data_IF_116559276053
#
_entry.id   IF_116559276053
#
_cell.length_a   1.000
_cell.length_b   1.000
_cell.length_c   1.000
_cell.angle_alpha   90.00
_cell.angle_beta   90.00
_cell.angle_gamma   90.00
#
_symmetry.space_group_name_H-M   'P 1'
#
loop_
_entity.id
_entity.type
_entity.pdbx_description
1 polymer ?
#
# COMPACT_ATOMS: atom_id res chain seq x y z
N UNK A 1 21.71 7.04 -3.05
CA UNK A 1 20.64 7.88 -2.88
C UNK A 1 19.11 7.32 -2.58
N UNK A 2 18.83 5.99 -1.45
CA UNK A 2 17.98 5.53 -1.02
C UNK A 2 16.68 6.77 -0.26
N UNK A 3 15.18 6.91 -0.43
CA UNK A 3 14.61 7.49 0.06
C UNK A 3 13.69 6.96 0.73
N UNK A 4 13.66 6.72 2.31
CA UNK A 4 12.37 6.51 3.05
C UNK A 4 11.15 7.69 3.15
N UNK A 5 10.12 6.66 2.69
CA UNK A 5 8.93 7.79 3.14
C UNK A 5 8.07 6.79 4.29
N UNK A 6 8.03 7.54 5.61
CA UNK A 6 7.15 6.82 5.90
C UNK A 6 5.47 7.39 6.66
N UNK A 7 4.21 7.08 6.23
CA UNK A 7 3.28 7.83 6.24
C UNK A 7 3.01 6.77 7.83
N UNK A 8 2.28 7.55 8.95
CA UNK A 8 1.99 7.13 10.07
C UNK A 8 0.37 7.40 9.72
N UNK A 9 -0.41 6.57 10.11
CA UNK A 9 -2.12 6.98 9.94
C UNK A 9 -2.14 6.84 11.89
N UNK A 10 -2.92 7.93 12.14
CA UNK A 10 -3.46 8.04 13.51
C UNK A 10 -5.27 7.49 13.36
N UNK A 11 -5.63 7.50 15.01
CA UNK A 11 -7.30 6.88 15.12
C UNK A 11 -7.73 7.45 14.20
N UNK A 12 -8.71 7.39 13.35
CA UNK A 12 -10.02 8.03 12.55
C UNK A 12 -10.95 6.70 12.51
N UNK A 13 -11.73 7.43 11.22
CA UNK A 13 -12.61 6.34 10.61
C UNK A 13 -12.83 6.94 9.30
N UNK A 14 -13.54 6.04 8.24
CA UNK A 14 -14.01 6.49 7.32
C UNK A 14 -14.83 7.50 7.02
N UNK A 15 -15.80 8.14 8.18
CA UNK A 15 -16.66 8.74 8.13
C UNK A 15 -16.04 10.41 8.87
N UNK A 16 -15.05 10.32 9.35
CA UNK A 16 -14.32 11.56 10.40
C UNK A 16 -13.08 11.96 9.89
N UNK A 17 -12.67 10.68 8.45
CA UNK A 17 -11.12 10.49 8.56
C UNK A 17 -9.76 10.46 9.16
N UNK A 18 -8.92 10.42 8.56
CA UNK A 18 -7.25 10.08 9.51
C UNK A 18 -6.98 11.13 9.58
N UNK A 19 -6.21 11.10 11.20
CA UNK A 19 -4.89 12.31 10.60
C UNK A 19 -3.37 11.26 10.20
N UNK A 20 -2.92 11.74 9.81
CA UNK A 20 -1.18 11.28 8.96
C UNK A 20 -0.17 12.22 9.75
N UNK A 21 0.63 11.47 9.60
CA UNK A 21 2.43 12.03 9.45
C UNK A 21 3.35 11.94 8.49
N UNK A 22 3.79 12.21 7.81
CA UNK A 22 4.48 12.22 6.54
C UNK A 22 6.18 12.03 6.88
N UNK A 23 6.87 11.20 7.14
CA UNK A 23 7.81 11.33 7.15
C UNK A 23 8.61 11.22 5.95
N UNK A 24 9.97 11.98 5.95
CA UNK A 24 10.88 11.98 4.45
C UNK A 24 11.89 11.85 5.38
N UNK A 25 13.28 10.76 4.57
CA UNK A 25 14.58 10.92 5.13
C UNK A 25 15.38 10.07 3.77
N UNK A 26 16.43 10.26 4.06
CA UNK A 26 17.34 9.22 3.34
C UNK A 26 17.95 8.06 4.09
N UNK A 27 17.67 6.75 3.27
CA UNK A 27 18.04 5.73 4.33
C UNK A 27 19.37 5.13 5.23
N UNK A 28 20.20 6.13 5.54
CA UNK A 28 21.76 6.57 5.83
C UNK A 28 21.76 7.97 6.90
N UNK A 29 20.52 8.76 6.98
CA UNK A 29 20.80 9.91 7.30
C UNK A 29 19.63 9.68 8.82
N UNK A 30 19.43 10.68 9.68
CA UNK A 30 19.14 11.05 10.86
C UNK A 30 18.41 11.86 10.69
N UNK A 31 18.28 12.97 9.66
CA UNK A 31 17.70 14.33 9.56
C UNK A 31 16.36 13.98 8.88
N UNK A 32 15.16 13.93 9.56
CA UNK A 32 13.49 13.15 8.86
C UNK A 32 13.16 14.97 8.79
N UNK A 33 12.21 15.10 7.27
CA UNK A 33 11.49 16.02 7.42
C UNK A 33 10.36 15.33 7.42
N UNK A 34 9.25 15.82 8.31
CA UNK A 34 7.86 15.51 8.98
C UNK A 34 6.79 16.68 8.31
N UNK A 35 5.62 16.40 8.11
CA UNK A 35 4.56 17.19 7.68
C UNK A 35 3.41 16.09 8.73
N UNK A 36 2.27 17.05 8.99
CA UNK A 36 1.28 16.02 9.69
C UNK A 36 0.00 16.88 8.85
N UNK A 37 -1.07 16.23 8.33
CA UNK A 37 -1.81 16.35 7.35
C UNK A 37 -3.09 15.73 7.70
N UNK A 38 -3.98 14.93 7.12
CA UNK A 38 -5.41 14.43 7.02
C UNK A 38 -5.75 13.72 5.86
N UNK A 39 -6.10 12.55 5.93
CA UNK A 39 -6.51 11.69 5.30
C UNK A 39 -8.38 12.35 5.15
N UNK A 40 -9.14 12.54 4.14
CA UNK A 40 -10.41 13.40 4.24
C UNK A 40 -11.70 12.03 4.51
N UNK A 41 -12.69 12.22 5.10
CA UNK A 41 -13.41 11.34 5.68
C UNK A 41 -14.28 10.93 3.84
N UNK A 42 -14.60 9.39 3.82
CA UNK A 42 -14.83 8.81 2.51
C UNK A 42 -15.86 7.94 3.04
N UNK A 43 -17.07 7.96 3.84
CA UNK A 43 -17.58 6.47 4.51
C UNK A 43 -17.62 5.76 3.03
N UNK A 44 -17.59 5.88 1.71
CA UNK A 44 -18.12 5.03 0.50
C UNK A 44 -16.59 4.42 0.37
N UNK A 45 -15.63 4.61 1.26
CA UNK A 45 -14.81 3.52 0.38
C UNK A 45 -14.65 2.07 1.26
N UNK A 46 -15.43 1.55 1.69
CA UNK A 46 -15.59 0.26 2.55
C UNK A 46 -16.60 -0.85 1.45
N UNK A 47 -17.14 0.04 0.67
CA UNK A 47 -18.02 -0.21 -0.04
C UNK A 47 -17.91 -0.83 -1.91
N UNK A 48 -16.37 0.46 -1.80
CA UNK A 48 -15.72 0.89 -3.64
C UNK A 48 -14.89 -0.36 -3.24
N UNK A 49 -14.16 -0.34 -1.95
CA UNK A 49 -12.63 -1.61 -1.64
C UNK A 49 -13.70 -3.06 -1.79
N UNK A 50 -14.92 -2.99 -1.40
CA UNK A 50 -15.29 -4.37 -1.82
C UNK A 50 -15.80 -4.95 -3.00
N UNK A 51 -16.21 -3.82 -3.97
CA UNK A 51 -16.75 -3.71 -5.27
C UNK A 51 -15.39 -3.87 -6.43
N UNK A 52 -14.09 -2.81 -5.73
CA UNK A 52 -12.60 -3.07 -7.03
C UNK A 52 -12.20 -4.76 -6.49
N UNK A 53 -12.24 -5.42 -5.10
CA UNK A 53 -11.94 -6.79 -4.56
C UNK A 53 -12.64 -7.91 -5.27
N UNK A 54 -13.77 -7.75 -5.63
CA UNK A 54 -15.01 -8.54 -6.22
C UNK A 54 -14.45 -8.92 -7.79
N UNK A 55 -14.26 -7.62 -8.60
CA UNK A 55 -13.60 -7.20 -10.05
C UNK A 55 -12.44 -7.94 -10.10
N UNK A 56 -11.37 -7.36 -9.15
CA UNK A 56 -10.09 -7.84 -9.20
C UNK A 56 -10.35 -9.26 -9.42
N UNK A 57 -10.93 -9.98 -7.89
CA UNK A 57 -10.62 -11.32 -8.18
C UNK A 57 -11.78 -12.59 -9.72
N UNK A 58 -12.20 -11.50 -9.83
CA UNK A 58 -13.38 -12.24 -11.19
C UNK A 58 -12.44 -11.90 -12.17
N UNK A 59 -11.45 -10.92 -12.96
CA UNK A 59 -10.84 -11.34 -14.02
C UNK A 59 -10.18 -11.82 -13.52
N UNK A 60 -9.00 -12.31 -12.21
CA UNK A 60 -8.59 -13.22 -11.88
C UNK A 60 -8.33 -14.70 -12.35
N UNK A 61 -9.88 -15.16 -11.74
CA UNK A 61 -10.19 -16.39 -11.82
C UNK A 61 -10.58 -17.26 -13.41
N UNK A 62 -10.51 -15.90 -14.72
CA UNK A 62 -9.99 -16.12 -15.90
C UNK A 62 -8.34 -16.57 -16.13
N UNK A 63 -7.79 -15.69 -15.29
CA UNK A 63 -6.58 -16.19 -15.37
C UNK A 63 -5.65 -17.16 -14.05
N UNK A 64 -6.56 -18.13 -13.55
CA UNK A 64 -6.06 -19.42 -12.76
C UNK A 64 -4.32 -19.08 -12.87
N UNK A 65 -3.46 -18.67 -11.95
CA UNK A 65 -2.52 -18.57 -11.63
C UNK A 65 -2.53 -19.42 -10.46
N UNK A 66 -1.66 -20.57 -11.19
CA UNK A 66 -1.86 -22.23 -10.60
C UNK A 66 -0.93 -21.53 -9.31
N UNK A 67 -1.68 -21.88 -8.19
CA UNK A 67 -1.76 -21.61 -6.95
C UNK A 67 -0.34 -21.78 -6.41
N UNK A 68 0.81 -20.63 -6.06
CA UNK A 68 1.52 -21.31 -5.05
C UNK A 68 0.90 -20.88 -3.41
N UNK A 69 1.38 -21.92 -3.04
CA UNK A 69 0.75 -22.71 -2.18
C UNK A 69 1.14 -21.83 -0.45
N UNK A 70 1.00 -20.50 -0.60
CA UNK A 70 1.86 -20.08 0.56
C UNK A 70 1.23 -18.60 0.22
N UNK A 71 0.34 -18.05 1.37
CA UNK A 71 -0.18 -16.53 1.94
C UNK A 71 0.97 -15.54 1.82
N UNK A 72 1.72 -15.37 0.67
CA UNK A 72 2.53 -14.07 0.78
C UNK A 72 2.07 -12.97 1.30
N UNK A 73 1.48 -12.33 2.16
CA UNK A 73 1.16 -11.23 3.07
C UNK A 73 2.35 -9.95 2.93
N UNK A 74 3.44 -9.88 2.66
CA UNK A 74 4.50 -8.76 2.88
C UNK A 74 5.25 -9.04 1.83
N UNK A 75 5.20 -8.07 0.57
CA UNK A 75 6.69 -8.08 -0.31
C UNK A 75 7.53 -7.08 0.48
N UNK A 76 8.71 -8.19 0.13
CA UNK A 76 9.79 -6.99 0.48
C UNK A 76 10.53 -6.23 -0.42
N UNK A 77 11.11 -4.87 -0.41
CA UNK A 77 11.77 -4.54 -2.09
C UNK A 77 13.06 -5.76 -2.99
N UNK A 78 13.10 -7.15 -2.47
CA UNK A 78 13.92 -7.91 -2.83
C UNK A 78 13.23 -9.00 -3.60
N UNK A 79 11.41 -8.67 -3.28
CA UNK A 79 10.75 -9.90 -4.00
C UNK A 79 10.07 -8.96 -5.10
N UNK A 80 10.35 -7.49 -5.28
CA UNK A 80 10.09 -7.09 -6.69
C UNK A 80 10.95 -6.81 -7.41
N UNK A 81 12.25 -6.97 -7.10
CA UNK A 81 13.85 -7.06 -7.81
C UNK A 81 13.75 -8.23 -8.76
N UNK A 82 13.30 -9.46 -7.94
CA UNK A 82 13.47 -10.99 -8.42
C UNK A 82 12.07 -10.70 -10.07
N UNK A 83 10.95 -10.61 -9.88
CA UNK A 83 10.37 -10.10 -10.53
C UNK A 83 10.06 -9.21 -11.83
N UNK A 84 11.25 -8.48 -11.78
CA UNK A 84 11.28 -7.29 -12.99
C UNK A 84 11.71 -7.73 -13.75
N UNK A 85 11.79 -8.68 -14.22
CA UNK A 85 12.85 -9.23 -16.15
C UNK A 85 11.63 -9.64 -16.94
N UNK A 86 9.82 -9.39 -16.42
CA UNK A 86 9.38 -9.78 -17.58
C UNK A 86 8.66 -8.81 -18.30
N UNK A 87 9.43 -7.72 -18.77
CA UNK A 87 9.76 -7.15 -19.40
C UNK A 87 10.31 -6.91 -20.58
N UNK A 88 10.95 -7.68 -21.54
CA UNK A 88 12.02 -7.29 -22.78
C UNK A 88 10.84 -8.15 -23.68
#
# INVERSE_FOLDING_TARGET
MEKLVVIRIGEGSFEQGFPVNLQISENSDRSHISADGKLPPFAQIPLNYTTWQLEYRKKLSGFRMMTLSDPVNSFSNLDLIKNGNLLK
#
